data_IF_220245839699
#
_entry.id   IF_220245839699
#
_cell.length_a   1.000
_cell.length_b   1.000
_cell.length_c   1.000
_cell.angle_alpha   90.00
_cell.angle_beta   90.00
_cell.angle_gamma   90.00
#
_symmetry.space_group_name_H-M   'P 1'
#
loop_
_entity.id
_entity.type
_entity.pdbx_description
1 polymer ?
#
# COMPACT_ATOMS: atom_id res chain seq x y z
N UNK A 1 10.77 29.21 -4.42
CA UNK A 1 10.57 27.91 -4.68
C UNK A 1 11.77 26.86 -5.45
N UNK A 2 12.21 26.46 -5.06
CA UNK A 2 13.52 26.01 -5.96
C UNK A 2 12.76 24.49 -6.96
N UNK A 3 13.00 24.50 -8.29
CA UNK A 3 12.36 23.89 -9.13
C UNK A 3 13.46 23.16 -9.92
N UNK A 4 13.58 21.73 -10.03
CA UNK A 4 14.85 20.53 -9.98
C UNK A 4 13.62 19.75 -11.45
N UNK A 5 14.26 19.85 -12.24
CA UNK A 5 13.87 19.28 -13.77
C UNK A 5 14.39 18.18 -13.53
N UNK A 6 13.67 17.31 -13.92
CA UNK A 6 13.73 15.78 -13.78
C UNK A 6 13.46 14.96 -15.00
N UNK A 7 14.43 14.36 -15.34
CA UNK A 7 14.18 13.31 -16.47
C UNK A 7 13.47 12.32 -16.41
N UNK A 8 12.83 12.13 -17.67
CA UNK A 8 11.76 10.56 -17.71
C UNK A 8 12.61 9.63 -18.32
N UNK A 9 12.64 8.78 -17.89
CA UNK A 9 13.26 7.46 -18.84
C UNK A 9 12.44 6.67 -19.73
N UNK A 10 12.81 6.37 -20.78
CA UNK A 10 11.77 5.84 -22.10
C UNK A 10 11.19 4.60 -21.34
N UNK A 11 10.85 4.36 -20.28
CA UNK A 11 10.38 3.19 -19.29
C UNK A 11 9.14 3.97 -18.58
N UNK A 12 9.21 5.56 -18.31
CA UNK A 12 8.65 6.48 -17.30
C UNK A 12 9.02 6.19 -16.04
N UNK A 13 10.41 5.74 -15.89
CA UNK A 13 11.24 6.12 -14.62
C UNK A 13 11.28 7.54 -14.39
N UNK A 14 11.28 8.09 -13.20
CA UNK A 14 11.63 9.81 -12.58
C UNK A 14 13.17 9.62 -11.92
N UNK A 15 14.07 9.96 -12.87
CA UNK A 15 15.39 9.88 -12.07
C UNK A 15 15.80 11.36 -11.79
N UNK A 16 16.12 10.83 -9.79
CA UNK A 16 16.14 11.85 -9.00
C UNK A 16 17.64 12.17 -8.90
N UNK A 17 17.82 13.18 -8.96
CA UNK A 17 19.69 13.47 -8.78
C UNK A 17 20.10 13.34 -7.12
N UNK A 18 21.34 12.84 -7.38
CA UNK A 18 21.94 11.93 -5.83
C UNK A 18 21.74 13.09 -5.01
N UNK A 19 22.00 14.52 -4.93
CA UNK A 19 21.87 15.70 -3.77
C UNK A 19 20.35 15.58 -3.38
N UNK A 20 19.57 14.88 -3.64
CA UNK A 20 18.27 14.87 -3.50
C UNK A 20 17.43 13.74 -2.94
N UNK A 21 18.54 12.71 -3.22
CA UNK A 21 18.21 11.05 -2.93
C UNK A 21 18.10 11.16 -1.68
N UNK A 22 19.36 11.66 -0.69
CA UNK A 22 19.32 11.24 0.54
C UNK A 22 18.04 12.38 1.45
N UNK A 23 17.51 12.90 0.97
CA UNK A 23 16.51 13.96 1.56
C UNK A 23 15.00 13.05 1.09
N UNK A 24 15.14 12.86 -0.09
CA UNK A 24 13.93 11.87 0.19
C UNK A 24 14.14 10.76 -0.22
N UNK A 25 14.96 9.63 -0.04
CA UNK A 25 14.96 8.07 0.62
C UNK A 25 14.64 7.02 -0.07
N UNK A 26 14.33 6.06 0.17
CA UNK A 26 13.93 4.79 -0.82
C UNK A 26 12.51 4.57 -1.60
N UNK A 27 11.80 5.09 -0.63
CA UNK A 27 10.13 5.18 -0.68
C UNK A 27 9.19 6.45 -0.66
N UNK A 28 8.70 6.94 -2.34
CA UNK A 28 7.73 7.99 -2.11
C UNK A 28 6.49 7.93 -2.35
N UNK A 29 5.69 9.01 -1.94
CA UNK A 29 4.46 8.73 -2.16
C UNK A 29 4.18 9.91 -3.22
N UNK A 30 3.67 9.79 -4.67
CA UNK A 30 3.30 10.36 -5.63
C UNK A 30 2.08 10.90 -5.79
N UNK A 31 1.67 11.75 -5.30
CA UNK A 31 0.14 12.34 -5.37
C UNK A 31 -0.02 13.43 -6.28
N UNK A 32 -1.69 13.27 -7.18
CA UNK A 32 -2.17 13.77 -8.56
C UNK A 32 -3.05 14.97 -7.72
N UNK A 33 -2.61 16.47 -8.08
CA UNK A 33 -2.96 17.25 -7.57
C UNK A 33 -3.49 18.24 -8.90
N UNK A 34 -4.99 19.16 -8.57
CA UNK A 34 -5.08 20.16 -9.72
C UNK A 34 -3.87 20.87 -10.53
N UNK A 35 -3.44 20.75 -10.39
CA UNK A 35 -1.93 21.50 -10.93
C UNK A 35 -0.81 20.70 -11.44
N UNK A 36 -0.78 19.22 -10.98
CA UNK A 36 0.05 18.59 -11.54
C UNK A 36 0.10 17.14 -10.27
N UNK A 37 1.62 17.30 -10.47
CA UNK A 37 1.97 15.57 -8.94
C UNK A 37 2.91 16.20 -7.78
N UNK A 38 2.78 15.75 -7.40
CA UNK A 38 3.51 16.32 -5.68
C UNK A 38 4.38 14.84 -5.59
N UNK A 39 5.60 14.91 -4.55
CA UNK A 39 6.19 13.79 -4.69
C UNK A 39 6.15 14.21 -2.88
N UNK A 40 6.34 13.42 -1.98
CA UNK A 40 6.28 13.38 -0.34
C UNK A 40 7.16 11.91 0.00
N UNK A 41 7.87 12.23 0.97
CA UNK A 41 8.44 11.25 1.66
C UNK A 41 7.40 10.30 1.78
N UNK A 42 8.01 8.61 2.04
CA UNK A 42 7.36 7.80 2.36
C UNK A 42 7.81 7.46 3.35
N UNK A 43 6.09 6.74 4.62
CA UNK A 43 6.92 6.46 5.53
C UNK A 43 7.11 4.95 5.01
N UNK A 44 8.08 5.11 5.89
CA UNK A 44 8.85 3.21 5.90
C UNK A 44 7.65 2.31 6.84
N UNK A 45 6.65 1.73 6.43
CA UNK A 45 5.74 0.89 6.94
C UNK A 45 6.97 -0.06 7.76
N UNK A 46 7.07 -0.13 8.37
CA UNK A 46 7.86 -1.52 9.11
C UNK A 46 6.61 -2.41 9.14
N UNK A 47 7.04 -3.36 8.16
CA UNK A 47 5.90 -4.55 7.76
C UNK A 47 6.03 -5.52 8.99
N UNK A 48 7.46 -5.87 9.85
CA UNK A 48 6.68 -6.35 11.06
C UNK A 48 5.78 -5.81 12.06
N UNK A 49 5.84 -3.98 12.17
CA UNK A 49 4.89 -3.16 12.96
C UNK A 49 3.32 -3.48 12.32
N UNK A 50 3.04 -3.58 10.87
CA UNK A 50 1.64 -3.42 10.61
C UNK A 50 1.52 -5.12 10.71
N UNK A 51 2.16 -6.19 10.42
CA UNK A 51 1.81 -7.47 10.39
C UNK A 51 1.51 -7.44 12.57
N UNK A 52 2.45 -7.25 12.86
CA UNK A 52 2.15 -7.09 14.40
C UNK A 52 0.88 -6.78 14.74
N UNK A 53 -0.09 -5.79 14.32
CA UNK A 53 -0.93 -4.66 14.56
C UNK A 53 -1.91 -5.33 13.94
N UNK A 54 -1.99 -6.09 12.94
CA UNK A 54 -3.00 -6.77 12.67
C UNK A 54 -3.27 -8.19 13.34
N UNK A 55 -2.02 -8.83 13.15
CA UNK A 55 -2.71 -10.21 14.12
C UNK A 55 -2.81 -10.05 15.26
N UNK A 56 -2.48 -9.32 16.27
CA UNK A 56 -2.88 -8.85 17.28
C UNK A 56 -4.40 -7.74 17.55
N UNK A 57 -4.85 -7.24 16.07
CA UNK A 57 -6.24 -6.71 16.36
C UNK A 57 -7.26 -7.85 16.82
N UNK A 58 -8.00 -6.69 17.71
CA UNK A 58 -9.40 -8.22 17.90
C UNK A 58 -10.48 -7.29 17.58
N UNK A 59 -10.69 -7.39 16.21
CA UNK A 59 -11.90 -7.88 14.99
C UNK A 59 -13.49 -7.50 15.72
N UNK A 60 -13.83 -6.76 15.64
CA UNK A 60 -15.19 -6.74 15.85
C UNK A 60 -15.95 -7.94 15.67
N UNK A 61 -16.25 -9.20 16.09
CA UNK A 61 -17.10 -10.00 16.13
C UNK A 61 -18.51 -9.68 15.14
N UNK A 62 -18.90 -9.79 14.03
CA UNK A 62 -19.90 -9.33 12.98
C UNK A 62 -20.93 -10.02 13.59
N UNK A 63 -21.32 -10.90 14.85
CA UNK A 63 -22.34 -11.64 15.19
C UNK A 63 -22.11 -13.18 15.61
N UNK A 64 -23.37 -14.04 15.89
CA UNK A 64 -23.02 -15.28 16.59
C UNK A 64 -22.60 -16.05 14.86
N UNK A 65 -21.54 -17.02 15.29
CA UNK A 65 -21.24 -17.52 14.02
C UNK A 65 -22.92 -18.63 13.37
N UNK A 66 -23.12 -18.61 12.18
CA UNK A 66 -24.19 -19.66 11.48
C UNK A 66 -24.02 -20.68 11.85
N UNK A 67 -24.00 -21.99 12.29
CA UNK A 67 -24.24 -23.13 12.26
C UNK A 67 -24.79 -24.00 10.98
N UNK A 68 -23.94 -23.87 10.39
CA UNK A 68 -24.34 -24.33 8.78
C UNK A 68 -24.85 -25.82 8.87
N UNK A 69 -26.03 -26.61 7.78
CA UNK A 69 -25.93 -28.15 8.03
C UNK A 69 -24.80 -28.57 7.01
N UNK A 70 -24.53 -29.84 7.03
CA UNK A 70 -24.00 -30.27 6.02
C UNK A 70 -23.97 -30.59 5.27
N UNK A 71 -25.19 -30.06 4.27
CA UNK A 71 -25.46 -30.08 2.90
C UNK A 71 -25.09 -28.54 2.37
N UNK A 72 -25.52 -27.68 3.17
CA UNK A 72 -24.82 -26.18 2.82
C UNK A 72 -23.07 -26.38 3.10
N UNK A 73 -22.48 -26.52 3.93
CA UNK A 73 -20.99 -27.05 3.60
C UNK A 73 -20.70 -27.62 2.15
N UNK A 74 -20.87 -28.58 2.07
CA UNK A 74 -20.71 -29.69 0.88
C UNK A 74 -20.47 -28.57 -0.44
N UNK A 75 -22.33 -28.10 -0.58
CA UNK A 75 -22.09 -27.65 -1.62
C UNK A 75 -21.29 -26.39 -2.09
N UNK A 76 -20.62 -26.01 -1.27
CA UNK A 76 -19.61 -24.65 -0.85
C UNK A 76 -18.37 -25.01 -1.84
N UNK A 77 -17.92 -26.77 -1.30
CA UNK A 77 -16.89 -27.77 -1.98
C UNK A 77 -16.80 -28.08 -2.88
N UNK A 78 -18.39 -28.22 -3.80
CA UNK A 78 -18.61 -28.58 -5.28
C UNK A 78 -17.65 -27.62 -6.16
N UNK A 79 -16.80 -28.47 -6.71
CA UNK A 79 -16.30 -28.07 -8.04
C UNK A 79 -17.19 -27.99 -9.14
N UNK A 80 -16.80 -26.97 -10.04
CA UNK A 80 -17.92 -27.15 -11.19
C UNK A 80 -18.46 -28.57 -12.11
#
# INVERSE_FOLDING_TARGET
MEEVHLKIDSKGGLYIPLHIREQVGDIVILKKTSRGFLISLGKHTDFLKEFRKTITSKPPRTGKPENWTPSKMKSIWRTP
#
